data_IF_107950329482
#
_entry.id   IF_107950329482
#
_cell.length_a   1.000
_cell.length_b   1.000
_cell.length_c   1.000
_cell.angle_alpha   90.00
_cell.angle_beta   90.00
_cell.angle_gamma   90.00
#
_symmetry.space_group_name_H-M   'P 1'
#
loop_
_entity.id
_entity.type
_entity.pdbx_description
1 polymer ?
#
# COMPACT_ATOMS: atom_id res chain seq x y z
N UNK A 1 -14.43 24.60 -11.67
CA UNK A 1 -13.33 24.08 -11.95
C UNK A 1 -12.07 25.34 -12.11
N UNK A 2 -10.79 25.55 -11.00
CA UNK A 2 -10.11 26.47 -10.92
C UNK A 2 -8.96 26.74 -12.38
N UNK A 3 -9.02 28.41 -12.60
CA UNK A 3 -8.04 28.20 -13.56
C UNK A 3 -6.74 28.21 -13.42
N UNK A 4 -5.57 27.73 -14.09
CA UNK A 4 -4.40 27.85 -14.27
C UNK A 4 -3.54 28.37 -13.38
N UNK A 5 -4.01 29.97 -12.96
CA UNK A 5 -3.53 30.82 -12.35
C UNK A 5 -3.65 31.10 -11.06
N UNK A 6 -4.92 29.93 -10.45
CA UNK A 6 -5.01 29.93 -9.39
C UNK A 6 -4.58 28.47 -8.77
N UNK A 7 -4.25 27.24 -9.63
CA UNK A 7 -3.74 26.23 -9.43
C UNK A 7 -2.23 25.94 -9.09
N UNK A 8 -1.63 24.87 -8.20
CA UNK A 8 -0.98 24.72 -7.86
C UNK A 8 0.31 23.71 -8.89
N UNK A 9 0.97 24.26 -10.08
CA UNK A 9 1.66 22.85 -11.26
C UNK A 9 2.66 23.58 -11.40
N UNK A 10 3.75 23.30 -10.44
CA UNK A 10 4.94 23.65 -10.50
C UNK A 10 5.91 22.79 -11.71
N UNK A 11 6.08 22.99 -13.33
CA UNK A 11 6.56 22.50 -13.85
C UNK A 11 8.08 22.68 -13.84
N UNK A 12 8.55 21.65 -14.47
CA UNK A 12 10.14 22.27 -14.71
C UNK A 12 10.78 22.21 -16.42
N UNK A 13 11.73 23.17 -16.58
CA UNK A 13 12.06 23.33 -17.95
C UNK A 13 12.93 21.69 -18.41
N UNK A 14 13.68 21.44 -17.24
CA UNK A 14 14.81 20.72 -17.50
C UNK A 14 14.53 19.15 -16.48
N UNK A 15 15.18 17.88 -16.76
CA UNK A 15 14.54 16.81 -16.26
C UNK A 15 15.72 16.97 -14.63
N UNK A 16 15.30 16.30 -14.09
CA UNK A 16 16.00 16.04 -12.81
C UNK A 16 17.63 15.07 -13.36
N UNK A 17 18.57 15.35 -12.76
CA UNK A 17 19.93 14.47 -13.22
C UNK A 17 19.88 12.95 -12.73
N UNK A 18 19.22 12.92 -11.44
CA UNK A 18 18.28 11.16 -10.97
C UNK A 18 17.07 10.93 -11.79
N UNK A 19 16.89 11.32 -12.51
CA UNK A 19 15.30 10.92 -12.80
C UNK A 19 16.33 9.61 -14.74
N UNK A 20 16.09 8.48 -14.03
CA UNK A 20 16.86 7.55 -15.63
C UNK A 20 15.75 7.40 -16.38
N UNK A 21 14.60 6.97 -15.90
CA UNK A 21 13.37 6.20 -16.93
C UNK A 21 13.02 7.48 -17.77
N UNK A 22 12.04 7.71 -19.09
CA UNK A 22 11.13 8.11 -19.22
C UNK A 22 9.75 8.77 -18.56
N UNK A 23 9.42 7.88 -17.59
CA UNK A 23 7.90 8.10 -16.97
C UNK A 23 8.49 8.74 -15.73
N UNK A 24 9.40 8.51 -15.21
CA UNK A 24 10.02 9.49 -13.73
C UNK A 24 10.22 11.10 -14.33
N UNK A 25 11.60 10.53 -15.70
CA UNK A 25 11.50 12.14 -16.15
C UNK A 25 9.97 13.16 -16.20
N UNK A 26 8.93 12.35 -16.94
CA UNK A 26 8.14 13.31 -17.44
C UNK A 26 7.37 13.66 -15.95
N UNK A 27 6.98 12.51 -15.18
CA UNK A 27 6.40 12.82 -14.39
C UNK A 27 6.89 14.15 -13.59
N UNK A 28 8.31 14.15 -13.29
CA UNK A 28 8.59 15.34 -12.35
C UNK A 28 8.58 16.37 -13.06
N UNK A 29 9.27 16.70 -13.97
CA UNK A 29 8.83 18.04 -15.06
C UNK A 29 7.41 18.54 -15.02
N UNK A 30 6.62 17.67 -15.06
CA UNK A 30 5.18 17.89 -15.24
C UNK A 30 4.42 18.50 -14.39
N UNK A 31 5.35 18.46 -12.55
CA UNK A 31 4.97 18.65 -11.87
C UNK A 31 4.04 17.64 -10.89
N UNK A 32 3.75 16.55 -11.47
CA UNK A 32 3.38 15.57 -11.04
C UNK A 32 3.60 14.92 -9.52
N UNK A 33 4.97 14.57 -9.46
CA UNK A 33 5.73 14.26 -8.27
C UNK A 33 6.55 15.43 -7.46
N UNK A 34 7.25 14.96 -6.21
CA UNK A 34 8.70 15.93 -6.14
C UNK A 34 8.79 14.66 -5.40
N UNK A 35 10.47 14.32 -5.38
CA UNK A 35 11.07 13.11 -4.64
C UNK A 35 11.38 13.77 -2.95
N UNK A 36 11.21 13.44 -1.79
CA UNK A 36 11.01 13.78 -0.83
C UNK A 36 12.64 13.11 -0.95
N UNK A 37 13.10 12.02 -0.73
CA UNK A 37 14.43 11.32 -0.50
C UNK A 37 14.35 10.05 -0.39
N UNK A 38 14.91 9.00 -0.42
CA UNK A 38 15.33 7.65 -0.46
C UNK A 38 14.07 6.52 -0.82
N UNK A 39 13.18 6.79 -2.07
CA UNK A 39 12.15 6.48 -2.56
C UNK A 39 11.59 6.83 -2.24
N UNK A 40 10.82 8.24 -1.57
CA UNK A 40 9.54 8.49 -1.00
C UNK A 40 8.83 9.60 -2.09
N UNK A 41 8.27 9.91 -2.06
CA UNK A 41 7.75 10.63 -3.68
C UNK A 41 6.64 11.83 -2.83
N UNK A 42 6.29 13.08 -2.79
CA UNK A 42 4.96 13.53 -2.72
C UNK A 42 4.62 13.88 -4.34
N UNK A 43 3.10 13.68 -3.84
CA UNK A 43 2.46 13.74 -5.24
C UNK A 43 1.81 15.21 -5.31
N UNK A 44 1.75 15.66 -6.06
CA UNK A 44 1.73 16.97 -6.51
C UNK A 44 0.07 17.31 -6.76
N UNK A 45 -0.42 18.16 -6.65
CA UNK A 45 -1.82 18.19 -6.66
C UNK A 45 -2.65 17.82 -8.04
N UNK A 46 -1.49 18.06 -8.77
CA UNK A 46 -2.22 17.19 -10.51
C UNK A 46 -2.03 15.54 -10.44
N UNK A 47 -0.72 15.64 -9.69
CA UNK A 47 -0.43 13.94 -9.94
C UNK A 47 -1.20 12.85 -8.32
N UNK A 48 -2.16 14.03 -7.58
CA UNK A 48 -2.55 13.12 -6.54
C UNK A 48 -4.35 13.04 -7.40
N UNK A 49 -4.43 14.17 -8.74
CA UNK A 49 -5.89 14.19 -8.95
C UNK A 49 -5.88 12.55 -9.92
N UNK A 50 -4.43 12.58 -10.72
CA UNK A 50 -4.59 11.10 -11.68
C UNK A 50 -4.31 9.61 -10.32
N UNK A 51 -4.11 9.78 -9.82
CA UNK A 51 -3.93 8.81 -8.34
C UNK A 51 -5.59 8.53 -7.86
N UNK A 52 -6.15 10.09 -7.84
CA UNK A 52 -7.63 9.34 -7.09
C UNK A 52 -8.32 8.79 -8.47
N UNK A 53 -8.49 9.35 -9.62
CA UNK A 53 -9.09 8.49 -11.02
C UNK A 53 -8.56 7.10 -11.03
N UNK A 54 -7.62 6.75 -10.71
CA UNK A 54 -6.51 5.34 -11.23
C UNK A 54 -7.56 4.59 -9.86
N UNK A 55 -7.35 4.87 -8.24
CA UNK A 55 -8.00 4.20 -7.52
C UNK A 55 -9.58 4.05 -7.30
N UNK A 56 -10.19 4.99 -8.24
CA UNK A 56 -11.37 4.82 -8.42
C UNK A 56 -11.78 3.56 -9.14
N UNK A 57 -11.27 3.81 -10.58
CA UNK A 57 -11.21 2.79 -11.15
C UNK A 57 -10.99 1.58 -10.72
N UNK A 58 -9.87 1.31 -9.94
CA UNK A 58 -9.64 0.08 -9.44
C UNK A 58 -10.83 -0.40 -8.38
N UNK A 59 -11.56 0.29 -7.78
CA UNK A 59 -12.68 0.39 -7.10
C UNK A 59 -13.86 -0.28 -7.19
N UNK A 60 -14.26 0.57 -8.36
CA UNK A 60 -15.64 0.17 -9.88
C UNK A 60 -15.52 -1.16 -9.97
N UNK A 61 -13.95 -1.74 -10.64
CA UNK A 61 -13.97 -2.88 -11.15
C UNK A 61 -14.09 -4.04 -9.89
N UNK A 62 -13.47 -3.86 -8.62
CA UNK A 62 -13.36 -4.74 -8.12
C UNK A 62 -14.68 -5.16 -7.25
N UNK A 63 -15.25 -4.29 -6.80
CA UNK A 63 -16.73 -3.70 -6.23
C UNK A 63 -17.90 -4.73 -7.41
N UNK A 64 -17.92 -3.87 -8.66
CA UNK A 64 -17.97 -4.64 -9.95
C UNK A 64 -18.18 -6.53 -9.88
N UNK A 65 -16.71 -6.78 -9.54
CA UNK A 65 -16.73 -8.21 -9.19
C UNK A 65 -17.42 -8.81 -7.80
N UNK A 66 -18.17 -7.97 -6.92
CA UNK A 66 -18.69 -8.05 -5.72
C UNK A 66 -17.73 -7.97 -4.24
N UNK A 67 -16.20 -7.63 -5.63
CA UNK A 67 -15.72 -7.50 -3.79
C UNK A 67 -16.11 -6.09 -2.56
N UNK A 68 -15.31 -6.02 -1.30
CA UNK A 68 -16.11 -5.35 0.02
C UNK A 68 -14.85 -4.87 0.13
N UNK A 69 -14.75 -3.36 -0.10
CA UNK A 69 -13.79 -2.25 0.60
C UNK A 69 -14.03 -2.55 1.71
N UNK A 70 -12.97 -2.42 2.68
CA UNK A 70 -12.71 -2.48 4.18
C UNK A 70 -11.41 -1.34 4.27
N UNK A 71 -11.01 -1.22 5.52
CA UNK A 71 -9.95 -0.36 5.77
C UNK A 71 -9.23 -0.87 6.72
N UNK A 72 -7.58 -1.37 6.74
CA UNK A 72 -6.86 -1.93 7.38
C UNK A 72 -5.79 -0.65 8.32
N UNK A 73 -5.35 -0.91 9.28
CA UNK A 73 -3.88 -0.40 10.27
C UNK A 73 -2.87 -0.56 9.30
N UNK A 74 -2.30 0.50 8.38
CA UNK A 74 -0.72 0.51 8.80
C UNK A 74 0.36 -0.26 9.19
N UNK A 75 0.06 0.05 11.11
CA UNK A 75 1.04 -0.24 11.87
C UNK A 75 1.07 -1.44 12.32
N UNK A 76 1.27 -2.39 12.32
CA UNK A 76 0.82 -3.90 12.80
C UNK A 76 2.00 -3.91 14.05
N UNK A 77 1.30 -5.13 14.95
CA UNK A 77 2.19 -5.56 16.10
C UNK A 77 2.91 -7.06 15.09
N UNK A 78 4.26 -6.34 15.84
CA UNK A 78 5.15 -7.88 15.04
C UNK A 78 4.46 -9.08 15.85
N UNK A 79 3.71 -9.32 16.13
CA UNK A 79 3.65 -10.99 16.80
C UNK A 79 2.39 -11.31 15.73
N UNK A 80 1.71 -10.51 14.83
CA UNK A 80 0.78 -11.16 13.86
C UNK A 80 2.39 -12.01 12.82
N UNK A 81 3.24 -10.92 12.64
CA UNK A 81 4.16 -11.89 11.66
C UNK A 81 4.83 -12.35 12.32
N UNK A 82 5.24 -12.73 13.11
CA UNK A 82 6.60 -13.48 13.89
C UNK A 82 5.61 -14.80 13.55
N UNK A 83 4.43 -15.03 14.47
CA UNK A 83 3.70 -16.33 14.01
C UNK A 83 3.50 -17.48 12.81
N UNK A 84 3.43 -16.26 11.42
CA UNK A 84 3.30 -16.08 9.90
C UNK A 84 4.29 -17.13 9.19
N UNK A 85 4.33 -18.00 7.79
CA UNK A 85 5.34 -18.33 7.18
C UNK A 85 5.75 -17.18 6.51
N UNK A 86 5.48 -16.23 6.62
CA UNK A 86 6.47 -15.26 5.90
C UNK A 86 7.42 -14.01 6.48
N UNK A 87 7.28 -14.46 7.75
CA UNK A 87 8.48 -13.98 9.00
C UNK A 87 9.91 -13.38 8.32
N UNK A 88 10.40 -14.49 7.61
CA UNK A 88 11.37 -14.85 7.76
C UNK A 88 11.98 -13.89 6.39
N UNK A 89 11.39 -14.04 5.28
CA UNK A 89 11.62 -12.94 4.22
C UNK A 89 10.81 -11.24 4.94
N UNK A 90 9.89 -11.30 4.85
CA UNK A 90 9.10 -9.92 5.10
C UNK A 90 9.82 -8.95 6.40
N UNK A 91 10.87 -9.48 7.20
CA UNK A 91 11.47 -8.42 8.05
C UNK A 91 12.72 -7.92 7.82
N UNK A 92 12.77 -8.66 6.64
CA UNK A 92 14.25 -8.04 5.63
C UNK A 92 13.87 -6.72 4.78
N UNK A 93 12.74 -6.35 4.25
CA UNK A 93 12.23 -5.64 3.32
C UNK A 93 10.94 -4.79 5.05
N UNK A 94 10.77 -4.70 5.49
CA UNK A 94 10.08 -3.92 6.74
C UNK A 94 10.84 -2.91 7.32
N UNK A 95 9.95 -1.94 7.51
CA UNK A 95 10.24 -0.38 8.52
C UNK A 95 9.67 -1.10 9.92
N UNK A 96 10.54 -1.34 10.93
CA UNK A 96 10.26 -1.31 12.11
C UNK A 96 10.18 0.16 13.07
N UNK A 97 9.61 0.32 13.84
CA UNK A 97 8.80 1.72 14.47
C UNK A 97 9.52 1.26 16.10
N UNK A 98 11.07 2.38 16.83
CA UNK A 98 10.70 1.87 17.68
C UNK A 98 9.58 2.36 18.78
N UNK A 99 9.32 1.92 20.07
CA UNK A 99 8.54 2.69 21.05
C UNK A 99 8.83 4.11 20.92
N UNK A 100 7.65 4.23 21.80
CA UNK A 100 7.58 5.76 22.11
C UNK A 100 8.33 5.87 23.41
N UNK A 101 9.43 6.91 23.72
CA UNK A 101 10.09 6.79 24.90
C UNK A 101 11.42 5.86 24.64
N UNK A 102 11.73 5.71 23.59
CA UNK A 102 13.41 4.95 23.60
C UNK A 102 14.12 5.50 24.36
N UNK A 103 14.96 4.80 25.48
CA UNK A 103 15.43 5.41 26.65
C UNK A 103 15.28 6.14 27.92
N UNK A 104 14.00 6.13 27.85
CA UNK A 104 13.50 6.34 29.51
C UNK A 104 12.79 5.28 29.74
N UNK A 105 13.63 4.92 30.92
CA UNK A 105 13.32 3.48 31.50
C UNK A 105 11.80 3.05 31.67
N UNK A 106 11.86 2.42 30.62
CA UNK A 106 10.03 1.77 31.18
C UNK A 106 8.90 2.41 29.93
N UNK A 107 9.18 1.41 28.47
CA UNK A 107 8.03 0.60 28.45
C UNK A 107 8.27 -0.74 27.70
N UNK A 108 7.76 -1.65 27.67
CA UNK A 108 7.62 -2.89 27.93
C UNK A 108 6.53 -2.33 26.49
N UNK A 109 6.84 -1.18 25.59
CA UNK A 109 5.96 -1.03 24.22
C UNK A 109 5.81 -2.18 23.70
N UNK A 110 4.87 -2.68 23.01
CA UNK A 110 5.09 -3.74 22.37
C UNK A 110 5.75 -3.52 20.48
N UNK A 111 6.44 -4.38 19.87
CA UNK A 111 7.23 -3.73 18.21
C UNK A 111 6.03 -3.91 17.67
N UNK A 112 6.10 -2.71 16.64
CA UNK A 112 5.85 -2.61 15.62
C UNK A 112 6.16 -2.55 14.42
N UNK A 113 5.38 -2.67 13.17
CA UNK A 113 6.28 -2.92 12.00
C UNK A 113 5.02 -1.25 10.90
N UNK A 114 5.67 -1.22 10.37
CA UNK A 114 4.77 -0.91 9.03
C UNK A 114 4.58 -2.09 8.19
N UNK A 115 3.26 -2.16 7.75
CA UNK A 115 2.97 -3.32 6.77
C UNK A 115 3.48 -2.97 5.44
N UNK A 116 4.24 -4.19 4.98
CA UNK A 116 4.21 -4.30 3.53
C UNK A 116 3.44 -5.11 2.72
N UNK A 117 2.29 -5.64 3.26
CA UNK A 117 0.91 -5.93 3.00
C UNK A 117 0.56 -6.51 4.23
N UNK A 118 -1.15 -6.76 4.11
CA UNK A 118 -2.18 -7.26 4.72
C UNK A 118 -2.82 -8.68 4.81
N UNK A 119 -2.12 -9.56 5.20
CA UNK A 119 -2.37 -11.09 5.01
C UNK A 119 -2.43 -11.67 6.69
N UNK A 120 -1.35 -10.95 7.33
CA UNK A 120 -1.45 -11.58 8.46
C UNK A 120 -2.75 -10.92 9.54
N UNK A 121 -3.25 -9.70 8.83
CA UNK A 121 -3.97 -8.82 9.67
C UNK A 121 -5.40 -8.84 9.23
N UNK A 122 -6.08 -9.00 7.60
CA UNK A 122 -6.85 -9.80 7.53
C UNK A 122 -7.61 -11.27 8.05
N UNK A 123 -6.53 -11.86 7.91
CA UNK A 123 -6.52 -13.47 7.85
C UNK A 123 -7.47 -13.73 9.42
N UNK A 124 -6.88 -13.06 10.79
CA UNK A 124 -7.41 -13.82 11.56
C UNK A 124 -8.32 -12.89 12.39
N UNK A 125 -8.67 -11.58 11.40
CA UNK A 125 -9.94 -11.14 11.16
C UNK A 125 -11.37 -12.05 10.93
N UNK A 126 -11.02 -12.40 9.62
CA UNK A 126 -12.05 -13.67 8.68
C UNK A 126 -12.36 -14.37 9.71
N UNK A 127 -10.78 -15.41 10.33
CA UNK A 127 -11.22 -16.14 11.05
C UNK A 127 -11.66 -16.09 12.17
N UNK A 128 -12.07 -14.73 12.82
CA UNK A 128 -12.87 -14.25 14.19
C UNK A 128 -14.51 -14.36 13.54
N UNK A 129 -14.63 -13.48 12.76
CA UNK A 129 -16.26 -12.99 12.37
C UNK A 129 -16.59 -14.04 11.17
N UNK A 130 -15.62 -14.91 10.13
CA UNK A 130 -16.63 -15.91 9.61
C UNK A 130 -16.40 -17.21 10.61
N UNK A 131 -17.71 -17.71 11.08
CA UNK A 131 -17.58 -19.05 11.77
C UNK A 131 -18.29 -19.68 10.99
N UNK A 132 -19.23 -19.91 9.95
CA UNK A 132 -19.72 -20.67 9.11
C UNK A 132 -19.55 -20.64 7.26
N UNK A 133 -19.33 -22.11 6.82
CA UNK A 133 -19.31 -21.62 5.98
C UNK A 133 -20.26 -21.51 4.51
N UNK A 134 -21.20 -21.17 5.04
CA UNK A 134 -22.21 -20.54 4.51
C UNK A 134 -22.42 -19.16 3.95
N UNK A 135 -21.41 -18.39 4.90
CA UNK A 135 -21.14 -16.82 5.00
C UNK A 135 -20.22 -16.76 3.71
N UNK A 136 -19.38 -17.45 2.87
CA UNK A 136 -18.57 -18.44 1.99
C UNK A 136 -18.99 -17.61 0.80
N UNK A 137 -18.41 -17.73 -0.34
CA UNK A 137 -17.16 -16.77 -0.80
C UNK A 137 -17.11 -15.31 -0.07
N UNK A 138 -16.20 -14.70 0.14
CA UNK A 138 -16.02 -13.36 0.51
C UNK A 138 -14.56 -13.22 -0.48
N UNK A 139 -14.61 -11.96 -0.64
CA UNK A 139 -13.53 -11.05 -1.11
C UNK A 139 -13.58 -9.71 -0.86
N UNK A 140 -12.53 -9.83 0.46
CA UNK A 140 -12.36 -7.87 0.82
C UNK A 140 -11.25 -7.74 0.20
N UNK A 141 -10.73 -5.91 -0.19
CA UNK A 141 -10.10 -5.17 -0.55
C UNK A 141 -10.10 -3.87 0.35
N UNK A 142 -8.65 -3.63 -0.11
CA UNK A 142 -8.77 -2.18 0.25
C UNK A 142 -7.33 -1.55 -0.74
N UNK A 143 -7.42 -0.18 -1.05
CA UNK A 143 -6.53 0.68 -1.71
C UNK A 143 -5.91 1.65 -0.72
N UNK A 144 -4.81 1.20 -0.29
CA UNK A 144 -3.86 1.78 0.56
C UNK A 144 -2.20 1.69 0.59
N UNK A 145 -1.75 2.89 1.08
CA UNK A 145 -0.12 2.96 1.23
C UNK A 145 -0.04 1.75 1.84
N UNK A 146 1.72 1.38 1.18
CA UNK A 146 2.54 0.20 1.78
C UNK A 146 3.90 0.87 1.90
N UNK A 147 4.30 -0.20 2.93
CA UNK A 147 5.66 0.39 3.16
C UNK A 147 6.35 -1.07 2.90
N UNK A 148 7.84 -0.67 2.13
CA UNK A 148 9.02 -1.48 1.84
C UNK A 148 10.11 -1.39 1.73
N UNK A 149 11.06 -1.41 2.80
CA UNK A 149 12.22 -1.07 3.10
C UNK A 149 13.85 -1.35 2.31
N UNK A 150 13.26 -0.67 0.76
CA UNK A 150 13.91 -1.37 -0.49
C UNK A 150 15.04 -0.67 -0.50
N UNK A 151 16.09 -1.87 -0.61
CA UNK A 151 17.60 -1.14 -0.62
C UNK A 151 17.71 -0.47 -1.54
N UNK A 152 17.43 -0.67 -2.64
CA UNK A 152 18.13 0.46 -3.13
C UNK A 152 16.71 0.88 -4.36
N UNK A 153 15.95 1.83 -3.88
CA UNK A 153 14.52 2.79 -4.50
C UNK A 153 15.59 2.95 -6.28
N UNK A 154 14.46 3.04 -7.21
CA UNK A 154 15.20 3.17 -8.59
C UNK A 154 13.90 3.66 -9.28
N UNK A 155 13.98 4.43 -10.33
CA UNK A 155 12.79 4.46 -11.28
C UNK A 155 11.54 5.29 -10.92
N UNK A 156 11.75 6.45 -10.13
CA UNK A 156 10.61 6.92 -9.70
C UNK A 156 9.22 6.13 -8.62
N UNK A 157 8.47 6.01 -9.41
CA UNK A 157 7.29 5.62 -8.44
C UNK A 157 7.19 4.17 -8.56
N UNK A 158 8.05 3.57 -9.76
CA UNK A 158 8.24 1.73 -10.04
C UNK A 158 8.61 0.87 -9.02
N UNK A 159 9.44 1.88 -8.49
CA UNK A 159 10.28 1.48 -7.12
C UNK A 159 10.34 1.87 -5.97
N UNK A 160 9.83 2.12 -5.52
CA UNK A 160 9.27 3.06 -4.43
C UNK A 160 9.51 2.26 -2.71
N UNK A 161 9.74 2.90 -1.64
CA UNK A 161 10.00 2.36 -0.03
C UNK A 161 8.23 2.53 0.54
N UNK A 162 7.30 3.68 -0.36
CA UNK A 162 6.31 4.06 0.23
C UNK A 162 5.38 4.07 -1.29
N UNK A 163 4.39 3.57 -1.38
CA UNK A 163 3.27 3.53 -2.67
C UNK A 163 2.13 2.74 -2.16
N UNK A 164 1.41 3.41 -2.98
CA UNK A 164 -0.27 2.96 -3.06
C UNK A 164 -0.36 1.34 -4.07
N UNK A 165 -1.22 0.86 -2.80
CA UNK A 165 -1.85 -0.53 -3.64
C UNK A 165 -3.43 -0.95 -3.61
N UNK A 166 -3.64 -1.65 -4.27
CA UNK A 166 -5.02 -2.08 -4.72
C UNK A 166 -4.56 -3.69 -4.18
N UNK A 167 -4.89 -4.51 -2.69
CA UNK A 167 -4.23 -5.22 -2.05
C UNK A 167 -5.99 -6.28 -2.31
N UNK A 168 -6.74 -7.62 -2.48
CA UNK A 168 -7.67 -8.35 -2.42
C UNK A 168 -7.42 -9.57 -1.26
N UNK A 169 -8.22 -10.29 -1.06
CA UNK A 169 -8.12 -10.89 -0.12
C UNK A 169 -9.52 -12.06 -0.29
N UNK A 170 -9.45 -13.32 -0.99
CA UNK A 170 -10.40 -14.25 -1.12
C UNK A 170 -10.56 -15.35 -0.21
N UNK A 171 -11.60 -15.57 0.08
CA UNK A 171 -12.04 -16.61 1.59
C UNK A 171 -13.11 -17.19 0.64
N UNK A 172 -12.75 -18.95 0.68
CA UNK A 172 -14.08 -19.55 0.00
C UNK A 172 -13.66 -20.49 1.30
N UNK A 173 -14.92 -21.63 0.73
CA UNK A 173 -14.60 -22.96 1.86
C UNK A 173 -14.27 -24.57 1.19
N UNK A 174 -13.50 -24.19 -0.24
CA UNK A 174 -12.26 -24.89 -0.80
C UNK A 174 -11.77 -24.53 -2.12
N UNK A 175 -10.73 -25.32 -2.16
CA UNK A 175 -10.17 -25.28 -3.74
C UNK A 175 -10.77 -24.72 -4.95
N UNK A 176 -11.71 -25.63 -5.18
CA UNK A 176 -12.81 -25.11 -6.49
C UNK A 176 -13.58 -23.70 -6.68
N UNK A 177 -13.90 -23.66 -5.30
CA UNK A 177 -14.29 -22.18 -5.37
C UNK A 177 -13.42 -20.86 -5.51
N UNK A 178 -12.31 -21.13 -4.45
CA UNK A 178 -10.61 -20.57 -4.71
C UNK A 178 -10.18 -19.86 -5.84
N UNK A 179 -10.57 -21.01 -6.79
CA UNK A 179 -9.86 -21.14 -8.27
C UNK A 179 -10.86 -20.07 -8.95
N UNK A 180 -12.32 -20.41 -8.94
CA UNK A 180 -13.00 -19.55 -9.19
C UNK A 180 -13.08 -17.93 -8.55
N UNK A 181 -12.79 -17.75 -7.36
CA UNK A 181 -12.39 -16.51 -7.17
C UNK A 181 -11.76 -15.97 -7.03
N UNK A 182 -10.62 -16.31 -7.05
CA UNK A 182 -9.21 -15.75 -7.93
C UNK A 182 -9.10 -15.22 -9.41
N UNK A 183 -9.69 -16.43 -10.64
CA UNK A 183 -10.30 -15.71 -11.63
C UNK A 183 -11.47 -14.89 -11.88
N UNK A 184 -12.14 -14.72 -10.75
CA UNK A 184 -13.12 -13.62 -11.31
C UNK A 184 -12.75 -12.37 -11.22
#
# INVERSE_FOLDING_TARGET
MKFWSQYFVPTLKESPADAEIASHKLLVRAGLVRKLGGGLYTYMPLGLRVMQKLTQLCREEIEGGGGIELWMPHVHPVENWEQGPRWAAAREIMFRTDSAGAGKGRSKEPEFVLGPTHEEVITPLVKQEITSYRDLPKNFFQIATKFRNEIRPRFGLMRAREFVMMDAYSFDANDDSTVKSYFA
#
